data_IF_675000848586
#
_entry.id   IF_675000848586
#
_cell.length_a   1.000
_cell.length_b   1.000
_cell.length_c   1.000
_cell.angle_alpha   90.00
_cell.angle_beta   90.00
_cell.angle_gamma   90.00
#
_symmetry.space_group_name_H-M   'P 1'
#
loop_
_entity.id
_entity.type
_entity.pdbx_description
1 polymer ?
#
# COMPACT_ATOMS: atom_id res chain seq x y z
N UNK A 1 13.67 -20.37 10.43
CA UNK A 1 12.59 -19.79 9.41
C UNK A 1 11.78 -19.14 9.84
N UNK A 2 12.09 -17.31 9.59
CA UNK A 2 10.50 -16.62 10.10
C UNK A 2 9.96 -16.66 8.45
N UNK A 3 8.81 -16.93 9.05
CA UNK A 3 7.32 -16.70 8.12
C UNK A 3 6.77 -15.31 8.64
N UNK A 4 6.31 -15.17 7.72
CA UNK A 4 5.08 -13.88 8.22
C UNK A 4 4.18 -13.89 7.16
N UNK A 5 2.89 -13.54 7.63
CA UNK A 5 1.50 -13.45 7.56
C UNK A 5 1.27 -12.55 7.46
N UNK A 6 0.32 -12.08 6.29
CA UNK A 6 -0.56 -11.29 6.27
C UNK A 6 -1.84 -11.20 5.99
N UNK A 7 -2.59 -10.21 6.55
CA UNK A 7 -4.23 -10.04 6.31
C UNK A 7 -3.86 -9.33 4.72
N UNK A 8 -4.69 -9.78 3.70
CA UNK A 8 -5.08 -9.07 2.55
C UNK A 8 -6.27 -8.35 2.17
N UNK A 9 -6.79 -7.10 2.05
CA UNK A 9 -7.60 -6.47 2.05
C UNK A 9 -8.34 -5.60 0.75
N UNK A 10 -9.11 -5.70 -0.09
CA UNK A 10 -9.14 -4.81 -0.92
C UNK A 10 -10.32 -4.10 -1.42
N UNK A 11 -10.82 -3.28 -2.40
CA UNK A 11 -12.25 -2.88 -2.05
C UNK A 11 -13.09 -2.71 -1.03
N UNK A 12 -13.42 -1.91 -0.23
CA UNK A 12 -13.85 -2.16 0.97
C UNK A 12 -15.09 -1.17 1.07
N UNK A 13 -14.87 0.19 0.43
CA UNK A 13 -15.68 1.14 -0.27
C UNK A 13 -16.37 1.95 1.24
N UNK A 14 -15.45 2.22 2.22
CA UNK A 14 -16.60 2.64 3.11
C UNK A 14 -17.60 3.64 3.04
N UNK A 15 -19.01 4.02 3.54
CA UNK A 15 -19.38 5.40 2.88
C UNK A 15 -19.60 6.14 4.25
N UNK A 16 -19.85 6.79 4.77
CA UNK A 16 -20.46 7.76 5.37
C UNK A 16 -21.43 7.03 6.64
N UNK A 17 -22.26 6.25 5.81
CA UNK A 17 -23.33 5.86 6.96
C UNK A 17 -22.94 4.56 7.16
N UNK A 18 -21.53 3.94 6.86
CA UNK A 18 -20.74 2.54 7.75
C UNK A 18 -21.37 2.99 9.26
N UNK A 19 -21.00 1.79 9.72
CA UNK A 19 -21.98 2.01 11.72
C UNK A 19 -22.88 2.70 11.77
N UNK A 20 -23.70 3.25 11.06
CA UNK A 20 -24.65 3.93 11.04
C UNK A 20 -26.02 2.51 11.66
N UNK A 21 -27.26 2.46 12.36
CA UNK A 21 -27.81 1.34 12.89
C UNK A 21 -28.82 0.81 11.40
N UNK A 22 -28.44 1.28 9.98
CA UNK A 22 -29.01 1.10 8.86
C UNK A 22 -27.83 0.71 7.71
N UNK A 23 -26.65 0.42 8.41
CA UNK A 23 -25.66 -0.42 7.63
C UNK A 23 -25.98 -1.64 7.35
N UNK A 24 -26.25 -2.41 6.21
CA UNK A 24 -26.45 -3.00 6.02
C UNK A 24 -25.35 -4.35 5.70
N UNK A 25 -23.50 -3.80 5.34
CA UNK A 25 -22.94 -4.23 5.46
C UNK A 25 -22.24 -4.44 6.57
N UNK A 26 -23.08 -3.92 8.05
CA UNK A 26 -22.09 -4.12 9.00
C UNK A 26 -21.66 -5.70 9.43
N UNK A 27 -22.61 -6.39 8.92
CA UNK A 27 -22.98 -7.98 9.44
C UNK A 27 -21.50 -8.62 8.57
N UNK A 28 -21.47 -8.38 7.09
CA UNK A 28 -19.97 -8.58 6.31
C UNK A 28 -19.35 -8.79 7.22
N UNK A 29 -18.67 -6.98 7.51
CA UNK A 29 -17.50 -6.76 8.19
C UNK A 29 -16.92 -7.50 9.38
N UNK A 30 -18.58 -8.02 10.13
CA UNK A 30 -18.19 -8.77 11.51
C UNK A 30 -18.16 -9.99 11.24
N UNK A 31 -18.62 -10.46 9.89
CA UNK A 31 -18.50 -11.92 9.68
C UNK A 31 -17.02 -12.43 9.15
N UNK A 32 -16.02 -10.80 8.61
CA UNK A 32 -14.47 -11.48 8.25
C UNK A 32 -13.82 -11.50 9.87
N UNK A 33 -14.17 -10.39 10.91
CA UNK A 33 -13.68 -10.08 11.94
C UNK A 33 -13.45 -11.96 12.42
N UNK A 34 -14.86 -12.59 12.78
CA UNK A 34 -14.86 -13.85 12.64
C UNK A 34 -14.44 -14.97 12.00
N UNK A 35 -14.29 -14.48 11.38
CA UNK A 35 -13.17 -15.92 10.33
C UNK A 35 -11.55 -15.32 10.92
N UNK A 36 -11.02 -14.06 11.25
CA UNK A 36 -9.96 -13.98 11.39
C UNK A 36 -9.30 -14.64 12.55
N UNK A 37 -11.06 -14.18 13.78
CA UNK A 37 -10.38 -14.92 15.52
C UNK A 37 -10.42 -16.31 15.30
N UNK A 38 -11.53 -16.84 14.33
CA UNK A 38 -11.80 -18.07 14.19
C UNK A 38 -10.80 -19.25 14.06
N UNK A 39 -10.57 -19.14 12.07
CA UNK A 39 -9.78 -19.79 11.57
C UNK A 39 -8.29 -19.02 11.56
N UNK A 40 -8.46 -17.50 11.29
CA UNK A 40 -7.27 -17.54 10.56
C UNK A 40 -5.87 -17.54 11.83
N UNK A 41 -6.64 -16.97 12.90
CA UNK A 41 -5.49 -17.10 14.22
C UNK A 41 -4.87 -18.87 14.32
N UNK A 42 -5.65 -20.07 13.90
CA UNK A 42 -5.38 -21.01 14.08
C UNK A 42 -4.21 -21.55 12.81
N UNK A 43 -4.28 -20.92 11.77
CA UNK A 43 -3.59 -21.19 10.69
C UNK A 43 -2.51 -20.31 10.41
N UNK A 44 -2.57 -19.39 10.67
CA UNK A 44 -1.51 -18.28 10.47
C UNK A 44 -0.61 -17.91 12.24
N UNK A 45 0.60 -18.14 11.61
CA UNK A 45 2.05 -17.49 12.65
C UNK A 45 2.28 -16.01 12.20
N UNK A 46 3.02 -15.68 12.88
CA UNK A 46 3.59 -14.54 13.20
C UNK A 46 3.13 -13.43 11.93
N UNK A 47 1.69 -12.65 12.01
CA UNK A 47 0.80 -11.98 11.04
C UNK A 47 1.64 -10.48 11.81
N UNK A 48 2.00 -10.50 10.41
CA UNK A 48 2.91 -8.82 10.47
C UNK A 48 2.71 -7.68 9.98
N UNK A 49 1.31 -8.05 9.54
CA UNK A 49 0.02 -6.60 9.16
C UNK A 49 -0.77 -7.02 8.24
N UNK A 50 -1.83 -5.95 7.83
CA UNK A 50 -2.76 -5.70 7.04
C UNK A 50 -2.14 -5.08 5.90
N UNK A 51 -2.40 -5.93 4.81
CA UNK A 51 -2.42 -5.42 3.20
C UNK A 51 -3.74 -4.72 2.93
N UNK A 52 -4.15 -4.14 2.31
CA UNK A 52 -4.75 -3.13 1.58
C UNK A 52 -4.59 -2.41 0.37
N UNK A 53 -5.23 -3.20 -1.02
CA UNK A 53 -4.57 -2.43 -2.44
C UNK A 53 -5.99 -1.52 -2.84
N UNK A 54 -6.56 -0.63 -1.78
CA UNK A 54 -6.84 0.69 -2.15
C UNK A 54 -8.43 0.34 -2.80
N UNK A 55 -8.98 0.91 -2.77
CA UNK A 55 -10.69 1.45 -2.55
C UNK A 55 -10.84 1.19 -1.19
N UNK A 56 -10.22 1.74 -0.49
CA UNK A 56 -10.67 1.78 1.27
C UNK A 56 -11.64 2.89 1.37
N UNK A 57 -11.93 3.87 0.96
CA UNK A 57 -13.31 4.96 0.70
C UNK A 57 -13.88 4.68 -0.30
N UNK A 58 -15.26 5.14 -0.33
CA UNK A 58 -15.71 5.23 -1.30
C UNK A 58 -16.38 6.13 -2.57
N UNK A 59 -15.91 7.48 -1.59
CA UNK A 59 -15.84 8.95 -2.35
C UNK A 59 -14.59 9.72 -2.16
N UNK A 60 -13.57 8.58 -1.03
CA UNK A 60 -12.12 9.92 -0.87
C UNK A 60 -12.94 11.04 0.13
N UNK A 61 -13.55 10.81 1.43
CA UNK A 61 -14.10 11.54 2.02
C UNK A 61 -13.24 11.32 3.56
N UNK A 62 -13.15 12.10 4.56
CA UNK A 62 -12.17 12.22 5.91
C UNK A 62 -13.32 11.20 6.59
N UNK A 63 -14.55 11.29 6.76
CA UNK A 63 -15.58 10.41 7.65
C UNK A 63 -15.57 8.89 7.23
N UNK A 64 -15.48 8.53 5.67
CA UNK A 64 -15.00 7.25 5.11
C UNK A 64 -13.67 6.67 5.82
N UNK A 65 -12.30 7.50 6.27
CA UNK A 65 -11.03 6.77 6.60
C UNK A 65 -11.15 6.88 7.99
N UNK A 66 -11.99 7.68 8.70
CA UNK A 66 -12.10 7.66 10.46
C UNK A 66 -12.79 5.93 10.49
N UNK A 67 -13.89 5.80 9.85
CA UNK A 67 -14.69 4.13 9.76
C UNK A 67 -13.85 3.32 9.64
N UNK A 68 -12.74 3.52 8.77
CA UNK A 68 -11.73 2.36 7.93
C UNK A 68 -10.93 2.13 8.69
N UNK A 69 -10.12 3.12 9.84
CA UNK A 69 -8.80 3.51 10.61
C UNK A 69 -9.94 2.33 11.80
N UNK A 70 -10.89 2.77 12.55
CA UNK A 70 -11.79 1.75 13.52
C UNK A 70 -11.96 0.38 13.21
N UNK A 71 -11.75 0.39 11.85
CA UNK A 71 -12.36 -1.07 11.72
C UNK A 71 -11.12 -2.02 11.43
N UNK A 72 -9.84 -0.91 10.31
CA UNK A 72 -8.66 -1.56 10.60
C UNK A 72 -7.90 -2.28 12.00
N UNK A 73 -8.16 -1.32 13.11
CA UNK A 73 -8.29 -1.33 14.11
C UNK A 73 -8.46 -2.82 15.01
N UNK A 74 -10.04 -3.11 14.98
CA UNK A 74 -10.15 -4.31 15.04
C UNK A 74 -9.47 -5.62 14.43
N UNK A 75 -9.48 -5.24 13.22
CA UNK A 75 -8.33 -6.35 12.58
C UNK A 75 -7.05 -6.43 13.07
N UNK A 76 -6.55 -5.51 13.71
CA UNK A 76 -5.51 -5.84 14.01
C UNK A 76 -5.35 -6.31 15.68
N UNK A 77 -6.35 -5.83 16.16
CA UNK A 77 -6.58 -6.61 17.57
C UNK A 77 -7.00 -7.56 17.79
N UNK A 78 -7.47 -8.59 16.90
CA UNK A 78 -7.52 -10.04 16.10
C UNK A 78 -6.46 -10.68 16.59
N UNK A 79 -4.94 -10.41 16.29
CA UNK A 79 -3.84 -10.46 16.50
C UNK A 79 -2.48 -10.30 17.28
N UNK A 80 -3.08 -8.69 17.73
CA UNK A 80 -2.19 -8.29 19.12
C UNK A 80 -1.35 -7.67 18.10
N UNK A 81 -1.32 -7.35 16.69
CA UNK A 81 -0.73 -6.37 16.40
C UNK A 81 -0.57 -4.51 16.22
N UNK A 82 -0.10 -4.27 16.05
CA UNK A 82 0.00 -2.61 16.46
C UNK A 82 -1.04 -2.06 15.12
N UNK A 83 -1.47 -1.13 15.18
CA UNK A 83 -2.20 -0.02 14.81
C UNK A 83 -1.65 0.22 13.52
N UNK A 84 0.20 0.42 13.84
CA UNK A 84 0.66 1.16 12.56
C UNK A 84 0.86 -0.05 11.74
N UNK A 85 0.82 -1.21 11.94
CA UNK A 85 1.11 -2.30 10.79
C UNK A 85 0.16 -2.25 10.16
N UNK A 86 -0.51 -1.30 9.25
CA UNK A 86 -1.38 -1.21 8.09
C UNK A 86 -0.44 -0.38 6.85
N UNK A 87 -0.90 -1.54 5.69
CA UNK A 87 -0.17 -0.63 4.66
C UNK A 87 -0.91 -0.82 3.36
N UNK A 88 -1.30 0.30 2.83
CA UNK A 88 -2.10 0.28 1.79
C UNK A 88 -1.66 1.49 0.55
N UNK A 89 -2.00 0.99 -0.51
CA UNK A 89 -2.11 2.12 -1.79
C UNK A 89 -3.84 2.66 -2.17
N UNK A 90 -3.62 3.85 -2.48
CA UNK A 90 -5.20 4.59 -3.29
C UNK A 90 -5.60 3.78 -4.30
N UNK A 91 -6.71 3.88 -4.02
CA UNK A 91 -7.64 3.05 -5.74
C UNK A 91 -8.09 4.68 -6.04
N UNK A 92 -9.62 4.01 -6.99
CA UNK A 92 -10.05 5.35 -7.96
C UNK A 92 -10.78 6.16 -7.14
N UNK A 93 -11.52 5.10 -6.09
CA UNK A 93 -12.65 5.69 -5.03
C UNK A 93 -12.14 6.65 -4.08
N UNK A 94 -10.14 6.21 -3.85
CA UNK A 94 -9.76 7.23 -2.60
C UNK A 94 -9.60 8.52 -3.29
N UNK A 95 -9.61 8.90 -4.69
CA UNK A 95 -9.73 9.97 -4.96
C UNK A 95 -11.07 10.49 -5.02
N UNK A 96 -10.81 11.58 -4.64
CA UNK A 96 -11.88 12.60 -4.11
C UNK A 96 -12.32 13.04 -5.02
N UNK A 97 -13.61 12.86 -6.00
CA UNK A 97 -14.00 12.94 -7.09
C UNK A 97 -14.49 14.60 -6.93
N UNK A 98 -15.37 15.39 -6.32
CA UNK A 98 -15.64 16.53 -6.08
C UNK A 98 -14.28 17.28 -6.07
N UNK A 99 -13.19 17.32 -5.51
CA UNK A 99 -12.19 18.11 -5.74
C UNK A 99 -11.69 18.06 -7.17
N UNK A 100 -11.48 17.10 -8.00
CA UNK A 100 -11.23 16.83 -9.60
C UNK A 100 -12.42 17.94 -10.21
N UNK A 101 -13.69 17.70 -10.26
CA UNK A 101 -14.47 18.13 -10.85
C UNK A 101 -15.09 19.62 -10.60
N UNK A 102 -14.31 20.02 -9.44
CA UNK A 102 -14.38 21.20 -9.25
C UNK A 102 -12.79 22.34 -9.65
N UNK A 103 -12.02 21.94 -10.04
CA UNK A 103 -10.87 22.47 -10.65
C UNK A 103 -10.92 22.07 -12.09
N UNK A 104 -10.72 23.22 -12.75
CA UNK A 104 -9.92 22.70 -14.22
C UNK A 104 -8.74 22.94 -14.44
N UNK A 105 -7.75 23.11 -13.50
CA UNK A 105 -6.25 22.98 -13.42
C UNK A 105 -6.02 21.56 -13.20
N UNK A 106 -6.85 20.98 -12.13
CA UNK A 106 -6.70 19.67 -12.09
C UNK A 106 -6.94 18.28 -13.24
N UNK A 107 -8.05 18.82 -13.62
CA UNK A 107 -8.27 18.18 -15.14
C UNK A 107 -7.37 17.98 -16.07
N UNK A 108 -7.03 19.61 -16.55
CA UNK A 108 -5.91 19.95 -17.38
C UNK A 108 -4.16 19.35 -16.95
N UNK A 109 -4.07 19.50 -15.17
CA UNK A 109 -2.76 18.82 -15.51
C UNK A 109 -2.84 16.97 -15.72
N UNK A 110 -4.10 16.44 -15.51
CA UNK A 110 -4.71 14.42 -15.56
C UNK A 110 -4.62 14.29 -16.94
N UNK A 111 -5.26 15.42 -18.23
CA UNK A 111 -5.35 15.46 -18.97
C UNK A 111 -3.64 15.53 -20.43
N UNK A 112 -2.83 16.53 -19.61
CA UNK A 112 -1.94 16.71 -19.99
C UNK A 112 -1.09 15.56 -20.10
N UNK A 113 -0.69 14.75 -18.91
CA UNK A 113 0.22 13.40 -18.71
C UNK A 113 -0.83 12.59 -19.51
N UNK A 114 -2.21 12.41 -19.30
CA UNK A 114 -2.96 11.26 -20.17
C UNK A 114 -2.81 11.24 -21.51
N UNK A 115 -2.82 12.58 -22.22
CA UNK A 115 -2.70 13.22 -23.74
C UNK A 115 -1.27 12.11 -24.49
N UNK A 116 -0.45 11.87 -23.59
CA UNK A 116 1.17 11.57 -24.04
C UNK A 116 0.64 10.08 -24.84
N UNK A 117 1.53 10.06 -26.02
CA UNK A 117 1.88 9.35 -26.39
C UNK A 117 3.06 7.92 -26.38
N UNK A 118 3.75 8.00 -25.21
CA UNK A 118 5.33 7.52 -24.87
C UNK A 118 5.48 7.89 -23.42
N UNK A 119 5.84 6.61 -22.78
CA UNK A 119 5.89 6.72 -21.10
C UNK A 119 7.00 7.86 -20.38
N UNK A 120 8.23 8.09 -21.82
CA UNK A 120 9.18 9.02 -21.42
C UNK A 120 8.60 10.91 -21.65
N UNK A 121 7.49 10.72 -22.55
CA UNK A 121 6.49 11.64 -22.42
C UNK A 121 5.44 12.28 -21.42
N UNK A 122 4.96 10.63 -21.01
CA UNK A 122 4.14 11.18 -19.96
C UNK A 122 5.19 11.57 -18.15
N UNK A 123 6.01 10.89 -18.17
CA UNK A 123 6.87 10.85 -16.99
C UNK A 123 7.29 12.19 -16.28
N UNK A 124 8.10 12.63 -18.07
CA UNK A 124 8.22 13.95 -17.97
C UNK A 124 7.22 15.08 -17.51
N UNK A 125 6.07 14.63 -18.26
CA UNK A 125 4.84 15.66 -17.99
C UNK A 125 4.20 15.62 -16.49
N UNK A 126 4.62 14.22 -16.04
CA UNK A 126 4.22 14.47 -14.57
C UNK A 126 4.88 14.85 -13.78
N UNK A 127 6.53 14.44 -14.12
CA UNK A 127 7.20 15.61 -13.13
C UNK A 127 7.07 16.81 -13.27
N UNK A 128 7.03 17.64 -14.60
CA UNK A 128 6.57 18.68 -14.35
C UNK A 128 5.60 19.23 -13.33
N UNK A 129 4.36 18.45 -13.44
CA UNK A 129 3.02 19.05 -12.23
C UNK A 129 3.79 18.67 -10.82
N UNK A 130 4.35 17.75 -10.57
CA UNK A 130 4.85 17.74 -9.23
C UNK A 130 5.45 18.21 -8.67
N UNK A 131 6.63 19.16 -9.64
CA UNK A 131 7.70 19.83 -9.12
C UNK A 131 7.41 21.11 -9.15
N UNK A 132 5.58 21.52 -9.53
CA UNK A 132 5.31 22.83 -9.08
C UNK A 132 4.97 23.09 -8.31
N UNK A 133 5.61 23.75 -6.65
CA UNK A 133 5.17 23.66 -5.42
C UNK A 133 3.96 24.63 -4.93
N UNK A 134 3.76 25.39 -6.11
CA UNK A 134 2.28 26.50 -5.97
C UNK A 134 1.02 25.68 -5.88
N UNK A 135 0.66 24.75 -6.73
CA UNK A 135 -0.19 23.72 -7.26
C UNK A 135 -0.17 22.87 -7.22
N UNK A 136 -0.56 21.72 -6.53
CA UNK A 136 -0.16 19.88 -6.36
C UNK A 136 -1.27 19.14 -6.91
N UNK A 137 -1.52 19.51 -8.43
CA UNK A 137 -2.80 19.25 -8.64
C UNK A 137 -3.24 17.96 -9.46
N UNK A 138 -1.84 16.83 -9.09
CA UNK A 138 -2.09 15.65 -9.21
C UNK A 138 -2.33 14.83 -7.94
N UNK A 139 -1.68 15.21 -6.72
CA UNK A 139 -2.03 14.59 -5.52
C UNK A 139 -3.07 15.74 -4.72
N UNK A 140 -3.54 16.60 -4.74
CA UNK A 140 -4.76 17.17 -4.30
C UNK A 140 -6.09 16.67 -4.44
N UNK A 141 -6.56 15.42 -5.32
CA UNK A 141 -7.29 14.66 -5.05
C UNK A 141 -7.28 13.60 -3.95
N UNK A 142 -5.96 13.13 -3.89
CA UNK A 142 -5.79 12.03 -2.98
C UNK A 142 -5.44 13.06 -1.59
N UNK A 143 -5.64 13.96 -1.00
CA UNK A 143 -5.23 14.90 -0.11
C UNK A 143 -5.96 14.04 1.33
N UNK A 144 -7.25 13.54 1.03
CA UNK A 144 -8.13 12.85 2.51
C UNK A 144 -7.33 11.31 2.64
N UNK A 145 -6.78 10.66 1.38
CA UNK A 145 -6.15 9.62 1.51
C UNK A 145 -4.62 9.75 2.19
N UNK A 146 -4.44 10.50 1.38
CA UNK A 146 -2.93 11.29 2.75
C UNK A 146 -2.93 11.42 4.21
N UNK A 147 -4.03 12.03 4.76
CA UNK A 147 -4.33 12.39 5.89
C UNK A 147 -4.53 11.09 6.57
N UNK A 148 -5.18 9.80 5.87
CA UNK A 148 -5.96 8.82 6.66
C UNK A 148 -4.29 8.03 6.59
N UNK A 149 -3.19 7.71 5.19
CA UNK A 149 -2.23 7.32 5.29
C UNK A 149 -0.82 7.76 6.36
N UNK A 150 -0.79 8.81 6.29
CA UNK A 150 0.53 9.53 6.51
C UNK A 150 0.48 8.66 8.13
N UNK A 151 0.11 8.24 8.72
CA UNK A 151 -0.07 7.43 10.08
C UNK A 151 0.40 6.19 10.21
N UNK A 152 0.18 5.18 8.93
CA UNK A 152 0.59 4.41 8.29
C UNK A 152 2.36 4.44 7.23
N UNK A 153 2.73 5.60 7.62
CA UNK A 153 3.89 5.84 6.51
C UNK A 153 3.56 5.18 4.67
N UNK A 154 2.12 5.44 4.65
CA UNK A 154 1.55 4.73 3.15
C UNK A 154 1.19 5.81 2.32
N UNK A 155 1.77 7.46 3.10
CA UNK A 155 0.94 8.72 2.40
C UNK A 155 2.34 8.70 0.72
N UNK A 156 1.55 9.27 -0.11
CA UNK A 156 2.19 9.79 -1.38
C UNK A 156 2.57 11.41 -1.44
N UNK A 157 3.65 11.97 -1.62
CA UNK A 157 3.90 13.24 -2.43
C UNK A 157 4.61 13.66 -3.34
N UNK A 158 5.38 14.91 -3.55
CA UNK A 158 5.58 14.93 -4.57
C UNK A 158 7.34 14.37 -4.37
N UNK A 159 7.73 13.82 -3.25
CA UNK A 159 8.89 13.57 -2.78
C UNK A 159 8.91 12.52 -2.66
N UNK A 160 8.05 11.39 -2.60
CA UNK A 160 7.72 10.61 -1.84
C UNK A 160 6.36 9.33 -3.11
N UNK A 161 6.69 9.30 -4.12
CA UNK A 161 5.58 8.89 -4.91
C UNK A 161 4.97 7.76 -4.83
N UNK A 162 5.72 6.84 -3.93
CA UNK A 162 5.63 5.67 -3.44
C UNK A 162 6.24 5.35 -2.19
N UNK A 163 5.84 4.12 -1.52
CA UNK A 163 6.73 3.83 -0.11
C UNK A 163 6.81 2.34 -0.30
N UNK A 164 7.80 2.04 0.83
CA UNK A 164 8.44 0.94 0.66
C UNK A 164 8.87 0.29 2.02
N UNK A 165 8.52 -1.53 2.58
CA UNK A 165 8.57 -1.69 3.93
C UNK A 165 9.55 -2.89 3.71
N UNK A 166 10.46 -2.49 4.60
CA UNK A 166 11.34 -4.07 5.00
C UNK A 166 10.88 -4.73 5.55
N UNK A 167 10.92 -5.91 5.82
CA UNK A 167 10.66 -7.29 6.69
C UNK A 167 11.93 -8.30 6.69
N UNK A 168 12.73 -8.70 7.90
CA UNK A 168 13.15 -9.77 7.97
C UNK A 168 12.76 -10.96 7.66
N UNK A 169 13.06 -11.85 6.83
CA UNK A 169 12.82 -13.32 6.64
C UNK A 169 13.74 -14.23 6.84
N UNK A 170 14.97 -13.64 6.97
CA UNK A 170 16.13 -13.94 7.08
C UNK A 170 17.67 -13.33 7.30
N UNK A 171 18.70 -13.76 7.69
CA UNK A 171 20.20 -13.20 8.16
C UNK A 171 20.24 -12.15 6.99
N UNK A 172 20.03 -12.78 6.12
CA UNK A 172 20.96 -11.86 4.63
C UNK A 172 19.54 -11.76 3.63
N UNK A 173 18.48 -12.05 4.33
CA UNK A 173 17.09 -11.91 2.87
C UNK A 173 15.68 -10.98 3.60
N UNK A 174 15.46 -9.98 3.29
CA UNK A 174 14.50 -9.23 3.41
C UNK A 174 13.51 -9.43 2.61
N UNK A 175 11.69 -9.22 3.03
CA UNK A 175 10.72 -9.25 1.98
C UNK A 175 10.88 -7.52 2.66
N UNK A 176 10.67 -6.90 0.98
CA UNK A 176 9.97 -5.76 0.52
C UNK A 176 8.85 -5.21 0.33
N UNK A 177 7.89 -5.33 0.99
CA UNK A 177 6.40 -4.42 0.81
C UNK A 177 6.45 -2.90 -0.19
N UNK A 178 5.91 -2.54 -1.42
CA UNK A 178 6.34 -1.92 -2.13
C UNK A 178 4.97 -1.48 -2.54
N UNK A 179 4.35 -0.43 -2.57
CA UNK A 179 3.10 0.19 -2.39
C UNK A 179 3.26 1.37 -3.60
N UNK A 180 2.58 1.21 -4.43
CA UNK A 180 2.90 1.81 -6.29
C UNK A 180 1.49 2.60 -6.09
N UNK A 181 0.96 3.93 -6.60
CA UNK A 181 -0.04 4.26 -7.16
C UNK A 181 -0.30 4.66 -8.40
N UNK A 182 -1.54 4.09 -8.75
CA UNK A 182 -1.98 3.92 -10.32
C UNK A 182 -3.55 4.76 -10.36
N UNK A 183 -3.82 5.53 -8.79
CA UNK A 183 -5.17 6.61 -9.23
C UNK A 183 -4.30 8.04 -9.79
N UNK A 184 -3.09 8.55 -9.97
CA UNK A 184 -2.68 9.95 -9.93
C UNK A 184 -4.00 10.86 -11.01
N UNK A 185 -4.49 9.64 -12.00
CA UNK A 185 -5.28 10.09 -13.17
C UNK A 185 -6.51 10.11 -13.01
N UNK A 186 -6.72 9.58 -12.20
CA UNK A 186 -8.30 9.21 -11.51
C UNK A 186 -9.27 10.06 -11.93
N UNK A 187 -10.52 9.65 -12.58
CA UNK A 187 -11.42 11.17 -12.41
C UNK A 187 -12.86 10.24 -12.95
N UNK A 188 -13.83 10.96 -13.15
CA UNK A 188 -15.10 11.05 -13.87
C UNK A 188 -15.43 10.25 -15.22
N UNK A 189 -14.76 9.82 -16.12
CA UNK A 189 -14.03 9.50 -17.27
C UNK A 189 -13.73 7.89 -17.29
N UNK A 190 -13.16 7.53 -15.91
CA UNK A 190 -12.70 6.29 -15.92
C UNK A 190 -13.79 5.46 -16.03
N UNK A 191 -15.09 5.30 -15.83
CA UNK A 191 -16.23 4.24 -16.07
C UNK A 191 -16.99 4.84 -16.89
N UNK A 192 -16.64 5.42 -17.82
CA UNK A 192 -17.72 5.41 -18.62
C UNK A 192 -18.85 4.73 -19.38
N UNK A 193 -20.17 4.70 -19.18
CA UNK A 193 -21.22 3.42 -19.66
C UNK A 193 -20.59 3.52 -20.95
N UNK A 194 -20.60 2.58 -22.11
CA UNK A 194 -20.51 2.53 -23.05
C UNK A 194 -19.21 2.65 -23.63
N UNK A 195 -18.25 3.25 -23.24
CA UNK A 195 -16.99 3.78 -23.51
C UNK A 195 -15.89 2.37 -23.34
N UNK A 196 -14.55 2.44 -23.67
CA UNK A 196 -14.02 1.59 -23.37
C UNK A 196 -13.08 2.31 -21.97
N UNK A 197 -13.06 1.70 -20.49
CA UNK A 197 -12.23 2.29 -20.09
C UNK A 197 -10.89 2.75 -19.58
N UNK A 198 -10.76 3.93 -19.27
CA UNK A 198 -9.79 4.58 -19.69
C UNK A 198 -8.11 3.72 -18.24
N UNK A 199 -7.28 4.28 -19.52
CA UNK A 199 -6.05 3.30 -18.93
C UNK A 199 -5.35 4.18 -17.78
N UNK A 200 -5.09 3.58 -16.70
CA UNK A 200 -4.16 4.45 -16.17
C UNK A 200 -2.85 4.40 -16.35
N UNK A 201 -2.10 5.59 -15.33
CA UNK A 201 -0.95 5.88 -15.63
C UNK A 201 0.07 5.39 -14.73
N UNK A 202 0.75 4.88 -15.20
CA UNK A 202 2.21 4.66 -14.11
C UNK A 202 3.56 4.73 -14.56
N UNK A 203 3.87 5.66 -13.50
CA UNK A 203 5.50 6.15 -13.80
C UNK A 203 6.79 5.31 -13.53
N UNK A 204 7.55 5.30 -14.67
CA UNK A 204 8.19 4.63 -14.74
C UNK A 204 9.03 4.35 -13.20
N UNK A 205 9.20 5.70 -12.63
CA UNK A 205 10.29 5.85 -11.06
C UNK A 205 8.86 5.06 -10.19
N UNK A 206 8.02 4.75 -10.17
CA UNK A 206 7.51 3.69 -9.36
C UNK A 206 7.85 2.47 -9.18
N UNK A 207 8.53 1.90 -10.33
CA UNK A 207 9.42 0.42 -10.76
C UNK A 207 10.01 -0.06 -9.59
N UNK A 208 10.15 -0.69 -8.49
CA UNK A 208 11.38 -1.49 -7.51
C UNK A 208 12.39 -1.10 -7.99
N UNK A 209 13.22 -1.07 -7.22
CA UNK A 209 14.86 -1.22 -7.73
C UNK A 209 15.00 -2.94 -7.42
N UNK A 210 15.89 -3.54 -8.40
CA UNK A 210 16.28 -4.92 -8.30
C UNK A 210 17.68 -4.55 -7.01
N UNK A 211 17.72 -5.71 -6.24
CA UNK A 211 18.34 -5.94 -4.97
C UNK A 211 18.89 -7.38 -4.97
N UNK A 212 19.55 -8.23 -4.54
CA UNK A 212 19.72 -9.18 -4.52
C UNK A 212 19.45 -10.53 -2.98
N UNK A 213 19.24 -8.68 -2.31
CA UNK A 213 19.19 -9.86 -0.67
C UNK A 213 17.71 -9.25 -0.37
N UNK A 214 17.06 -9.40 -1.45
CA UNK A 214 15.46 -8.68 -1.07
C UNK A 214 14.40 -9.47 -2.00
N UNK A 215 13.41 -10.02 -1.40
CA UNK A 215 12.42 -10.59 -2.07
C UNK A 215 11.66 -9.07 -1.96
N UNK A 216 10.58 -9.10 -2.92
CA UNK A 216 9.77 -8.01 -3.66
C UNK A 216 8.29 -8.29 -3.26
N UNK A 217 7.29 -7.90 -2.67
CA UNK A 217 6.16 -7.78 -2.67
C UNK A 217 5.96 -6.44 -3.28
N UNK A 218 4.62 -6.19 -4.61
CA UNK A 218 4.46 -5.23 -5.02
C UNK A 218 2.87 -5.00 -4.61
N UNK A 219 2.14 -4.10 -4.09
CA UNK A 219 0.75 -3.53 -4.06
C UNK A 219 0.37 -2.38 -4.96
N UNK A 220 -0.23 -2.71 -5.84
CA UNK A 220 -0.96 -1.60 -6.80
C UNK A 220 -2.73 -2.24 -6.71
N UNK A 221 -3.54 -0.90 -7.19
CA UNK A 221 -4.97 -0.81 -6.78
C UNK A 221 -5.42 -1.71 -8.47
N UNK A 222 -4.70 -0.99 -9.16
CA UNK A 222 -5.26 -1.07 -11.03
C UNK A 222 -4.30 -2.51 -10.92
N UNK A 223 -5.06 -3.13 -11.62
CA UNK A 223 -3.82 -4.43 -12.25
C UNK A 223 -3.65 -3.51 -13.82
N UNK A 224 -2.47 -4.70 -14.14
CA UNK A 224 -1.64 -4.44 -15.37
C UNK A 224 -2.74 -4.40 -16.77
N UNK A 225 -3.43 -4.94 -16.98
CA UNK A 225 -4.66 -4.91 -17.75
C UNK A 225 -4.99 -3.21 -17.79
N UNK A 226 -4.91 -2.80 -16.78
CA UNK A 226 -5.99 -1.20 -16.66
C UNK A 226 -4.81 -0.40 -16.96
N UNK A 227 -3.50 -0.51 -17.57
CA UNK A 227 -2.43 0.62 -17.21
C UNK A 227 -1.84 0.96 -19.09
N UNK A 228 -1.86 1.79 -18.89
CA UNK A 228 -2.01 2.73 -20.92
C UNK A 228 -0.61 2.15 -20.97
N UNK A 229 0.71 2.59 -20.27
CA UNK A 229 1.97 1.42 -20.78
C UNK A 229 2.31 0.49 -20.57
N UNK A 230 1.63 -0.43 -20.49
CA UNK A 230 1.43 -1.89 -19.74
C UNK A 230 2.73 -2.54 -20.74
N UNK A 231 3.06 -2.66 -21.55
CA UNK A 231 4.23 -3.43 -22.69
C UNK A 231 5.43 -2.56 -22.06
N UNK A 232 5.49 -1.77 -21.61
CA UNK A 232 7.24 -0.70 -20.72
C UNK A 232 7.14 -1.16 -19.78
N UNK A 233 6.20 -1.22 -18.40
CA UNK A 233 6.41 -1.13 -17.30
C UNK A 233 6.08 -2.46 -16.94
N UNK A 234 5.35 -3.17 -17.34
CA UNK A 234 5.11 -5.08 -16.94
C UNK A 234 6.07 -5.92 -16.65
N UNK A 235 7.05 -5.74 -17.93
CA UNK A 235 8.02 -6.76 -18.37
C UNK A 235 9.31 -6.47 -17.25
N UNK A 236 8.76 -5.13 -16.82
CA UNK A 236 10.47 -4.58 -15.62
C UNK A 236 9.40 -5.04 -14.15
N UNK A 237 8.74 -4.82 -13.78
CA UNK A 237 7.92 -5.20 -12.87
C UNK A 237 8.02 -6.88 -12.74
N UNK A 238 7.90 -7.66 -13.60
CA UNK A 238 7.92 -8.78 -13.45
C UNK A 238 9.30 -9.59 -12.94
N UNK A 239 10.31 -9.07 -13.29
CA UNK A 239 11.41 -9.17 -13.34
C UNK A 239 12.17 -8.39 -11.50
N UNK A 240 11.17 -7.68 -11.56
CA UNK A 240 11.46 -7.05 -10.21
C UNK A 240 10.92 -7.67 -8.59
N UNK A 241 9.85 -7.59 -8.88
CA UNK A 241 8.45 -8.09 -7.90
C UNK A 241 8.26 -9.79 -7.85
N UNK A 242 8.38 -10.15 -6.89
CA UNK A 242 8.60 -11.85 -6.70
C UNK A 242 6.72 -12.26 -6.58
N UNK A 243 6.14 -11.50 -5.74
CA UNK A 243 4.57 -11.54 -5.50
C UNK A 243 4.18 -9.49 -5.74
N UNK A 244 2.88 -10.24 -6.59
CA UNK A 244 2.30 -9.03 -7.21
C UNK A 244 0.17 -8.68 -6.78
N UNK A 245 0.28 -7.82 -5.85
CA UNK A 245 -0.90 -7.82 -5.42
C UNK A 245 -2.16 -6.86 -6.03
N UNK A 246 -2.97 -7.02 -6.54
CA UNK A 246 -4.26 -6.21 -6.95
C UNK A 246 -5.40 -6.01 -6.83
N UNK A 247 -6.06 -5.12 -6.42
CA UNK A 247 -7.54 -5.00 -6.60
C UNK A 247 -8.46 -4.73 -7.77
N UNK A 248 -9.73 -4.05 -7.76
CA UNK A 248 -10.11 -2.65 -8.79
C UNK A 248 -11.21 -3.64 -9.79
N UNK A 249 -10.48 -5.06 -10.04
CA UNK A 249 -11.52 -6.11 -10.43
C UNK A 249 -12.35 -7.02 -10.07
N UNK A 250 -12.53 -6.70 -8.55
CA UNK A 250 -13.28 -7.25 -7.65
C UNK A 250 -13.84 -8.89 -7.92
N UNK A 251 -13.27 -9.51 -8.58
CA UNK A 251 -12.80 -10.82 -9.37
C UNK A 251 -11.14 -11.87 -8.75
N UNK A 252 -11.72 -12.64 -7.82
CA UNK A 252 -10.68 -13.17 -6.94
C UNK A 252 -10.18 -14.48 -8.62
N UNK A 253 -8.95 -14.12 -8.11
CA UNK A 253 -7.98 -14.96 -9.00
C UNK A 253 -6.42 -15.21 -8.77
N UNK A 254 -5.82 -16.00 -8.65
CA UNK A 254 -4.77 -16.37 -8.30
C UNK A 254 -3.44 -17.13 -9.92
N UNK A 255 -2.78 -16.43 -10.18
CA UNK A 255 -1.79 -16.65 -11.65
C UNK A 255 -0.50 -16.95 -10.97
N UNK A 256 0.11 -18.01 -11.16
CA UNK A 256 1.10 -18.97 -10.89
C UNK A 256 2.25 -18.99 -12.23
N UNK A 257 3.38 -17.79 -12.31
CA UNK A 257 4.21 -18.06 -12.72
C UNK A 257 5.45 -18.45 -12.53
N UNK A 258 6.22 -19.23 -13.51
CA UNK A 258 7.66 -19.99 -12.68
C UNK A 258 8.51 -19.17 -11.88
N UNK A 259 8.66 -17.48 -11.97
CA UNK A 259 8.65 -16.30 -10.98
C UNK A 259 8.31 -15.64 -10.58
N UNK A 260 6.83 -15.81 -10.51
CA UNK A 260 6.27 -14.78 -9.45
C UNK A 260 5.04 -15.46 -9.25
N UNK A 261 4.15 -15.05 -8.03
CA UNK A 261 3.10 -14.73 -8.13
C UNK A 261 2.14 -13.94 -7.86
N UNK A 262 1.15 -13.59 -8.71
CA UNK A 262 0.30 -12.83 -8.72
C UNK A 262 -1.11 -13.26 -8.40
N UNK A 263 -2.02 -12.04 -7.48
CA UNK A 263 -3.00 -12.23 -6.79
C UNK A 263 -3.84 -10.96 -7.39
N UNK A 264 -5.08 -10.98 -7.70
CA UNK A 264 -5.94 -10.36 -8.35
C UNK A 264 -6.97 -10.86 -6.95
N UNK A 265 -7.21 -9.35 -6.17
CA UNK A 265 -8.41 -9.32 -5.15
C UNK A 265 -9.70 -8.97 -5.26
N UNK A 266 -10.64 -10.09 -4.85
CA UNK A 266 -11.83 -9.84 -4.87
C UNK A 266 -12.28 -8.66 -3.87
N UNK A 267 -13.50 -8.50 -3.95
CA UNK A 267 -13.97 -7.20 -3.10
C UNK A 267 -14.23 -7.39 -1.67
N UNK A 268 -14.35 -7.06 -0.68
CA UNK A 268 -14.77 -7.09 0.58
C UNK A 268 -16.20 -6.86 0.53
N UNK A 269 -16.18 -5.33 -0.63
CA UNK A 269 -17.41 -4.82 -0.43
C UNK A 269 -18.35 -4.94 -1.37
N UNK A 270 -19.65 -5.21 -1.52
CA UNK A 270 -20.42 -5.71 -2.55
C UNK A 270 -20.54 -4.72 -3.95
N UNK A 271 -20.46 -5.27 -4.96
CA UNK A 271 -21.15 -4.78 -6.16
C UNK A 271 -22.25 -5.57 -5.95
N UNK A 272 -23.49 -5.16 -5.11
CA UNK A 272 -24.71 -5.89 -4.93
C UNK A 272 -25.40 -7.05 -6.50
N UNK A 273 -24.27 -7.54 -7.39
CA UNK A 273 -25.42 -7.97 -8.31
C UNK A 273 -25.07 -9.58 -7.73
N UNK A 274 -26.22 -10.47 -8.24
CA UNK A 274 -26.95 -11.70 -7.83
C UNK A 274 -26.00 -12.56 -7.78
N UNK A 275 -24.63 -12.68 -7.97
CA UNK A 275 -24.03 -13.54 -8.22
C UNK A 275 -22.63 -13.34 -7.31
N UNK A 276 -22.61 -12.12 -6.73
CA UNK A 276 -21.46 -11.65 -5.94
C UNK A 276 -21.28 -12.26 -4.57
N UNK A 277 -19.79 -12.74 -4.44
CA UNK A 277 -19.83 -13.23 -2.99
C UNK A 277 -18.30 -11.78 -2.42
N UNK A 278 -18.27 -11.64 -1.55
CA UNK A 278 -17.89 -10.89 0.10
C UNK A 278 -15.79 -11.41 -0.45
N UNK A 279 -15.05 -11.27 -0.81
CA UNK A 279 -13.67 -12.30 -0.99
C UNK A 279 -12.59 -11.59 -0.29
N UNK A 280 -11.79 -12.08 0.35
CA UNK A 280 -10.49 -11.51 1.27
C UNK A 280 -9.38 -12.59 1.02
N UNK A 281 -7.85 -12.26 1.11
CA UNK A 281 -7.09 -13.28 1.70
C UNK A 281 -6.14 -13.12 2.83
N UNK A 282 -5.99 -14.36 3.23
CA UNK A 282 -4.66 -14.77 3.65
C UNK A 282 -2.95 -14.91 3.11
N UNK A 283 -2.23 -14.59 3.53
CA UNK A 283 -1.01 -14.61 2.85
C UNK A 283 0.33 -14.94 3.55
N UNK A 284 0.84 -16.05 3.51
CA UNK A 284 2.18 -16.47 4.55
C UNK A 284 3.33 -16.57 3.40
N UNK A 285 4.46 -15.99 3.63
CA UNK A 285 5.57 -15.69 2.76
C UNK A 285 6.78 -16.41 4.03
N UNK A 286 7.68 -17.28 3.55
CA UNK A 286 8.58 -17.91 3.94
C UNK A 286 9.30 -18.45 3.25
N UNK A 287 11.06 -18.48 3.85
CA UNK A 287 12.24 -18.84 2.73
C UNK A 287 12.82 -20.08 3.62
N UNK A 288 13.15 -20.70 2.28
CA UNK A 288 13.93 -21.70 2.64
C UNK A 288 15.34 -21.81 1.55
N UNK A 289 16.49 -22.77 2.06
CA UNK A 289 17.57 -22.68 1.42
C UNK A 289 17.62 -24.10 0.79
N UNK A 290 17.65 -24.08 -0.62
CA UNK A 290 17.87 -25.67 -1.30
C UNK A 290 19.30 -25.72 -2.12
N UNK A 291 19.55 -26.52 -2.16
CA UNK A 291 20.95 -26.63 -2.61
C UNK A 291 21.77 -25.40 -2.81
N UNK A 292 22.01 -24.60 -2.03
CA UNK A 292 22.71 -23.50 -2.36
C UNK A 292 21.90 -22.30 -2.83
N UNK A 293 20.56 -22.72 -3.25
CA UNK A 293 19.80 -21.59 -3.86
C UNK A 293 18.58 -21.32 -2.69
N UNK A 294 18.24 -20.03 -2.71
CA UNK A 294 17.43 -19.63 -1.83
C UNK A 294 15.83 -19.31 -2.78
N UNK A 295 15.01 -20.14 -1.69
CA UNK A 295 13.51 -20.33 -2.07
C UNK A 295 12.69 -19.85 -1.23
N UNK A 296 11.50 -18.30 -2.12
CA UNK A 296 10.33 -17.95 -1.42
C UNK A 296 9.27 -18.92 -1.60
N UNK A 297 8.75 -19.35 -0.88
CA UNK A 297 7.41 -19.77 -0.46
C UNK A 297 6.77 -18.93 -0.08
N UNK A 298 5.71 -18.78 -0.86
CA UNK A 298 4.20 -18.12 -1.16
C UNK A 298 2.97 -18.91 -0.51
N UNK A 299 2.52 -19.31 0.19
CA UNK A 299 1.19 -19.56 0.73
C UNK A 299 0.25 -18.88 0.82
N UNK A 300 -1.12 -18.47 -0.18
CA UNK A 300 -2.46 -18.00 -0.59
C UNK A 300 -3.36 -18.88 -0.23
N UNK A 301 -3.96 -18.16 0.91
CA UNK A 301 -5.69 -19.08 1.39
C UNK A 301 -6.50 -17.67 0.91
N UNK A 302 -7.49 -18.02 -0.33
CA UNK A 302 -8.40 -17.16 -0.98
C UNK A 302 -9.51 -17.82 0.16
N UNK A 303 -9.91 -16.62 0.65
CA UNK A 303 -11.50 -16.60 1.40
C UNK A 303 -12.70 -15.61 0.72
N UNK A 304 -13.79 -16.82 0.79
CA UNK A 304 -14.94 -16.45 0.45
C UNK A 304 -16.29 -16.06 1.03
N UNK A 305 -17.28 -15.26 1.21
CA UNK A 305 -18.22 -15.34 2.12
C UNK A 305 -18.88 -16.58 1.90
N UNK A 306 -20.08 -17.22 2.45
CA UNK A 306 -20.62 -18.52 1.99
C UNK A 306 -21.75 -17.94 1.49
N UNK A 307 -22.96 -18.68 1.08
CA UNK A 307 -24.08 -18.76 -0.20
C UNK A 307 -25.27 -18.23 0.95
N UNK A 308 -24.68 -18.58 1.72
CA UNK A 308 -26.18 -18.07 3.28
C UNK A 308 -25.47 -17.07 3.97
N UNK A 309 -24.00 -16.25 4.03
CA UNK A 309 -23.66 -15.30 3.81
C UNK A 309 -23.82 -14.58 5.41
N UNK A 310 -23.50 -16.00 6.14
CA UNK A 310 -23.14 -16.14 7.32
C UNK A 310 -21.89 -16.41 7.97
N UNK A 311 -20.91 -16.84 6.77
CA UNK A 311 -19.08 -16.92 7.53
C UNK A 311 -18.44 -17.36 6.21
N UNK A 312 -17.26 -17.03 6.60
CA UNK A 312 -16.13 -17.16 5.54
C UNK A 312 -15.95 -18.59 5.45
N UNK A 313 -15.43 -19.21 4.18
CA UNK A 313 -14.53 -20.11 3.80
C UNK A 313 -13.95 -20.17 2.88
N UNK A 314 -12.75 -21.31 2.85
CA UNK A 314 -12.11 -21.02 1.49
C UNK A 314 -12.72 -21.14 -0.14
N UNK A 315 -12.13 -19.82 -0.56
CA UNK A 315 -12.77 -19.78 -1.80
C UNK A 315 -12.47 -21.11 -3.29
N UNK A 316 -12.85 -22.26 -2.93
CA UNK A 316 -12.48 -23.59 -4.14
C UNK A 316 -12.54 -23.20 -4.96
N UNK A 317 -12.89 -22.38 -5.72
CA UNK A 317 -12.91 -21.86 -6.94
C UNK A 317 -11.74 -21.39 -7.22
N UNK A 318 -10.94 -20.67 -6.77
CA UNK A 318 -9.71 -19.92 -6.72
C UNK A 318 -8.76 -20.75 -5.90
N UNK A 319 -8.56 -21.69 -5.43
CA UNK A 319 -7.90 -22.95 -5.19
C UNK A 319 -7.98 -24.15 -5.33
N UNK A 320 -9.07 -24.37 -6.24
CA UNK A 320 -9.03 -25.82 -7.47
C UNK A 320 -9.16 -26.44 -6.42
N UNK A 321 -10.08 -26.32 -5.37
CA UNK A 321 -10.52 -27.41 -4.20
C UNK A 321 -9.55 -27.98 -3.52
N UNK A 322 -8.02 -27.31 -3.18
CA UNK A 322 -7.58 -26.82 -2.32
C UNK A 322 -7.24 -26.06 -0.75
N UNK A 323 -7.00 -26.31 0.25
CA UNK A 323 -7.17 -25.59 1.39
C UNK A 323 -6.40 -24.08 1.15
N UNK A 324 -5.36 -23.88 0.30
CA UNK A 324 -4.52 -23.01 -0.52
C UNK A 324 -4.03 -23.37 -1.13
N UNK A 325 -3.31 -22.23 -1.76
CA UNK A 325 -2.37 -22.39 -3.58
C UNK A 325 -0.85 -22.08 -2.40
N UNK A 326 -0.36 -22.64 -2.94
CA UNK A 326 1.28 -22.97 -2.53
C UNK A 326 2.25 -22.67 -3.66
N UNK A 327 3.10 -22.02 -3.68
CA UNK A 327 3.64 -21.47 -4.61
C UNK A 327 5.53 -21.07 -4.31
N UNK A 328 6.36 -22.11 -4.68
CA UNK A 328 8.05 -21.89 -4.52
C UNK A 328 8.69 -20.87 -5.63
N UNK A 329 9.19 -20.02 -5.25
CA UNK A 329 10.00 -18.68 -6.43
C UNK A 329 11.38 -19.05 -5.96
N UNK A 330 12.60 -19.50 -6.94
CA UNK A 330 13.76 -19.79 -6.59
C UNK A 330 14.63 -18.02 -7.25
N UNK A 331 14.50 -17.72 -5.82
CA UNK A 331 14.77 -16.14 -6.21
C UNK A 331 16.49 -15.95 -6.53
N UNK A 332 17.41 -16.92 -6.78
CA UNK A 332 18.72 -16.90 -7.13
C UNK A 332 18.94 -17.07 -8.96
N UNK A 333 17.36 -18.02 -9.11
CA UNK A 333 17.84 -18.32 -10.60
C UNK A 333 17.40 -17.13 -11.19
N UNK A 334 16.11 -16.69 -10.70
CA UNK A 334 15.44 -15.38 -11.16
C UNK A 334 16.33 -14.05 -11.40
N UNK A 335 17.55 -14.21 -10.27
CA UNK A 335 17.70 -12.94 -9.89
C UNK A 335 19.13 -12.84 -11.05
N UNK A 336 20.00 -14.44 -11.09
CA UNK A 336 20.91 -14.90 -12.44
C UNK A 336 20.61 -14.54 -14.08
N UNK A 337 18.93 -14.75 -14.24
CA UNK A 337 18.96 -14.22 -15.49
C UNK A 337 19.05 -12.87 -15.22
N UNK A 338 17.97 -11.92 -14.16
CA UNK A 338 18.07 -10.43 -15.07
C UNK A 338 19.17 -10.25 -14.63
N UNK A 339 20.29 -10.33 -13.96
CA UNK A 339 22.12 -9.83 -14.00
C UNK A 339 21.97 -10.02 -15.98
N UNK A 340 21.81 -11.33 -16.31
CA UNK A 340 21.85 -11.79 -17.49
C UNK A 340 22.21 -10.65 -18.56
N UNK A 341 20.08 -10.91 -18.12
CA UNK A 341 20.01 -9.57 -19.19
C UNK A 341 20.36 -7.96 -18.97
N UNK A 342 20.21 -7.69 -18.26
CA UNK A 342 21.22 -6.20 -17.88
C UNK A 342 22.61 -6.08 -18.38
N UNK A 343 23.46 -7.41 -18.66
CA UNK A 343 24.79 -7.42 -19.05
C UNK A 343 24.93 -7.44 -20.59
N UNK A 344 23.57 -7.98 -21.34
CA UNK A 344 23.14 -7.34 -22.66
C UNK A 344 22.46 -6.19 -22.95
N UNK A 345 22.29 -5.20 -22.26
CA UNK A 345 21.79 -4.29 -22.22
C UNK A 345 22.47 -3.28 -22.27
N UNK A 346 23.32 -3.22 -21.03
CA UNK A 346 24.84 -2.36 -20.54
C UNK A 346 25.76 -2.21 -22.01
N UNK A 347 25.45 -3.22 -23.01
CA UNK A 347 26.26 -3.10 -24.20
C UNK A 347 25.86 -1.87 -25.40
N UNK A 348 24.88 -1.32 -24.84
CA UNK A 348 24.11 -0.53 -25.38
C UNK A 348 23.82 1.00 -24.86
N UNK A 349 23.93 0.85 -23.40
CA UNK A 349 23.40 2.38 -22.89
C UNK A 349 24.57 2.69 -21.68
N UNK A 350 25.46 3.50 -21.69
CA UNK A 350 26.06 4.10 -20.27
C UNK A 350 24.78 4.89 -19.61
N UNK A 351 23.97 4.47 -18.77
CA UNK A 351 23.55 5.68 -18.33
C UNK A 351 23.25 5.59 -16.79
N UNK A 352 23.30 6.50 -15.82
CA UNK A 352 23.62 6.51 -14.61
C UNK A 352 22.74 6.10 -13.61
N UNK A 353 23.08 5.01 -12.47
CA UNK A 353 22.44 4.89 -11.94
C UNK A 353 22.45 5.93 -10.76
N UNK A 354 21.06 6.93 -10.07
CA UNK A 354 21.03 7.41 -8.57
C UNK A 354 20.37 6.41 -8.28
N UNK A 355 21.16 5.72 -7.20
CA UNK A 355 20.80 4.42 -5.64
C UNK A 355 21.27 5.71 -4.60
N UNK A 356 20.28 6.14 -3.83
CA UNK A 356 20.19 6.88 -2.63
C UNK A 356 20.62 5.37 -2.09
N UNK A 357 22.19 5.59 -1.52
CA UNK A 357 22.30 4.63 -0.42
C UNK A 357 21.73 4.61 0.74
N UNK A 358 20.99 3.44 1.41
CA UNK A 358 20.63 2.99 2.78
C UNK A 358 22.05 3.65 3.43
N UNK A 359 22.17 4.49 4.36
CA UNK A 359 23.08 4.15 5.49
C UNK A 359 22.94 3.20 6.65
N UNK A 360 23.91 2.23 6.46
CA UNK A 360 24.05 1.18 7.87
C UNK A 360 24.24 1.70 9.16
N UNK A 361 23.22 2.03 9.72
CA UNK A 361 22.94 2.14 11.51
C UNK A 361 23.16 1.13 12.43
N UNK A 362 24.76 0.78 13.06
CA UNK A 362 25.21 0.45 13.75
C UNK A 362 24.17 -0.43 14.56
N UNK A 363 23.52 -1.98 15.57
CA UNK A 363 22.89 -1.66 16.08
C UNK A 363 23.58 -2.41 17.52
N UNK A 364 23.60 -1.47 18.35
CA UNK A 364 23.29 -1.97 20.27
C UNK A 364 22.16 -0.82 21.01
N UNK A 365 20.69 -1.54 20.79
CA UNK A 365 19.81 -0.94 21.73
C UNK A 365 18.25 -1.85 20.87
N UNK A 366 17.32 -2.01 21.45
CA UNK A 366 16.43 -3.04 20.96
C UNK A 366 15.60 -2.22 20.07
N UNK A 367 15.09 -2.53 18.97
CA UNK A 367 14.77 -2.02 17.86
C UNK A 367 13.64 -1.07 17.86
N UNK A 368 13.65 0.28 17.99
CA UNK A 368 13.04 1.31 17.93
C UNK A 368 11.86 1.46 17.08
N UNK A 369 10.61 1.34 17.46
CA UNK A 369 9.34 1.19 16.78
C UNK A 369 9.52 2.46 15.91
N UNK A 370 9.69 3.10 15.03
CA UNK A 370 9.48 3.68 14.50
C UNK A 370 8.16 4.14 13.98
N UNK A 371 7.67 3.36 13.12
CA UNK A 371 6.18 3.11 12.79
C UNK A 371 5.24 3.65 13.49
N UNK A 372 5.32 2.90 15.03
CA UNK A 372 4.40 2.56 15.97
C UNK A 372 4.68 4.35 16.95
N UNK A 373 5.69 4.84 16.72
CA UNK A 373 6.01 6.47 17.27
C UNK A 373 5.40 6.98 16.34
N UNK A 374 5.25 7.50 15.39
CA UNK A 374 4.65 8.19 13.95
C UNK A 374 2.99 7.96 14.17
N UNK A 375 2.72 6.62 14.12
CA UNK A 375 1.22 6.14 14.39
C UNK A 375 0.53 7.57 15.65
N UNK A 376 1.38 6.74 17.25
CA UNK A 376 1.14 7.63 18.43
C UNK A 376 0.61 8.80 18.29
N UNK A 377 1.66 9.69 17.20
CA UNK A 377 1.94 11.09 17.35
C UNK A 377 0.90 11.58 16.29
N UNK A 378 0.52 10.76 15.23
CA UNK A 378 -0.63 11.35 14.45
C UNK A 378 -2.02 11.27 14.99
N UNK A 379 -2.24 10.52 16.28
CA UNK A 379 -3.52 10.41 17.50
C UNK A 379 -3.56 11.72 18.03
N UNK A 380 -2.41 12.46 18.19
CA UNK A 380 -2.66 13.42 19.38
C UNK A 380 -2.97 14.71 18.46
N UNK A 381 -4.02 15.69 19.26
CA UNK A 381 -4.48 16.81 18.78
C UNK A 381 -3.03 17.73 17.91
N UNK A 382 -3.67 18.25 16.59
CA UNK A 382 -2.72 19.29 16.15
C UNK A 382 -2.11 20.00 16.81
N UNK A 383 -2.54 20.94 17.84
CA UNK A 383 -2.30 22.10 18.90
C UNK A 383 -0.82 21.12 19.25
N UNK A 384 -1.47 20.05 20.18
CA UNK A 384 -0.21 19.27 21.05
C UNK A 384 0.82 18.65 20.11
N UNK A 385 0.78 18.34 18.74
CA UNK A 385 1.59 18.06 17.65
C UNK A 385 2.91 19.39 17.79
N UNK A 386 2.31 20.58 17.26
CA UNK A 386 2.66 22.01 17.25
C UNK A 386 3.93 22.13 18.25
N UNK A 387 3.28 21.98 20.21
CA UNK A 387 3.71 22.22 20.91
C UNK A 387 4.98 21.17 21.53
N UNK A 388 4.55 19.95 20.75
CA UNK A 388 5.62 19.05 21.28
C UNK A 388 7.21 19.28 19.90
N UNK A 389 6.61 19.33 18.77
CA UNK A 389 7.76 19.83 17.88
C UNK A 389 8.36 20.97 17.98
N UNK A 390 8.32 21.92 18.58
CA UNK A 390 8.66 23.16 19.08
C UNK A 390 9.45 22.94 19.93
N UNK A 391 8.83 22.43 21.12
CA UNK A 391 10.09 21.69 22.62
C UNK A 391 10.93 21.03 22.09
N UNK A 392 10.65 20.25 21.15
CA UNK A 392 12.34 19.48 20.48
C UNK A 392 13.00 20.24 19.35
N UNK A 393 12.37 21.65 19.34
CA UNK A 393 13.52 22.43 18.14
C UNK A 393 13.51 21.84 16.90
N UNK A 394 12.46 21.34 16.39
CA UNK A 394 12.06 20.62 15.03
C UNK A 394 11.37 21.35 13.96
N UNK A 395 10.45 22.48 14.49
CA UNK A 395 9.80 23.50 13.95
C UNK A 395 10.09 24.79 15.15
N UNK A 396 10.67 25.59 14.14
CA UNK A 396 10.87 27.22 14.53
C UNK A 396 8.93 27.92 14.90
N UNK A 397 9.00 28.83 15.89
CA UNK A 397 7.80 29.68 16.39
C UNK A 397 7.47 30.34 14.84
N UNK A 398 8.01 30.83 13.91
CA UNK A 398 7.50 31.50 12.98
C UNK A 398 7.29 30.63 12.10
N UNK A 399 7.52 29.46 11.42
CA UNK A 399 7.05 28.42 10.73
C UNK A 399 5.73 28.11 11.96
N UNK A 400 5.54 28.16 12.77
CA UNK A 400 4.11 27.59 13.33
C UNK A 400 3.22 28.18 13.17
N UNK A 401 2.75 29.44 12.19
CA UNK A 401 1.87 30.48 11.73
C UNK A 401 1.08 30.17 10.32
N UNK A 402 2.51 29.18 9.69
CA UNK A 402 2.29 28.82 8.30
C UNK A 402 1.98 26.86 8.28
N UNK A 403 1.60 26.27 9.27
CA UNK A 403 2.01 24.44 9.26
C UNK A 403 0.53 23.92 8.28
N UNK A 404 1.47 23.69 7.73
CA UNK A 404 0.32 22.38 7.10
C UNK A 404 1.36 21.00 6.92
N UNK A 405 0.31 20.00 6.60
CA UNK A 405 0.90 18.77 7.08
C UNK A 405 2.76 18.07 6.44
N UNK A 406 2.69 18.78 5.39
CA UNK A 406 4.13 18.93 4.56
C UNK A 406 5.19 18.94 5.87
N UNK A 407 4.82 20.28 6.47
CA UNK A 407 5.97 21.03 7.50
C UNK A 407 5.80 19.85 8.59
N UNK A 408 4.85 18.83 9.33
CA UNK A 408 5.09 18.06 10.03
C UNK A 408 5.85 16.86 9.81
N UNK A 409 5.56 16.31 8.55
CA UNK A 409 6.47 15.16 7.72
C UNK A 409 7.55 15.55 7.59
N UNK A 410 8.11 16.74 7.02
CA UNK A 410 9.94 17.59 7.46
C UNK A 410 10.38 17.25 8.60
N UNK A 411 9.62 17.68 9.61
CA UNK A 411 9.81 17.99 11.30
C UNK A 411 9.92 16.43 11.99
N UNK A 412 9.43 15.26 11.74
CA UNK A 412 9.04 13.82 11.66
C UNK A 412 10.92 13.38 11.12
N UNK A 413 10.77 13.74 9.91
CA UNK A 413 12.38 13.62 9.39
C UNK A 413 13.47 14.13 10.13
N UNK A 414 13.83 15.56 10.44
CA UNK A 414 14.40 15.71 11.06
C UNK A 414 14.76 15.03 12.98
N UNK A 415 13.55 14.63 13.25
CA UNK A 415 13.77 13.80 14.13
C UNK A 415 14.07 12.83 14.12
N UNK A 416 13.89 11.60 13.32
CA UNK A 416 15.02 11.33 12.29
C UNK A 416 16.68 11.43 12.40
N UNK A 417 16.83 12.23 11.93
CA UNK A 417 18.05 12.58 11.59
C UNK A 417 18.93 13.33 12.54
N UNK A 418 17.88 13.80 13.69
CA UNK A 418 19.13 13.92 15.23
C UNK A 418 18.80 13.45 16.32
N UNK A 419 18.15 12.34 15.66
CA UNK A 419 18.12 11.01 16.92
C UNK A 419 17.19 10.92 18.06
N UNK A 420 16.15 11.66 17.91
CA UNK A 420 14.92 12.24 18.45
C UNK A 420 13.62 11.57 18.67
N UNK A 421 13.59 10.79 18.34
CA UNK A 421 12.14 9.92 17.81
C UNK A 421 11.88 9.38 19.18
N UNK A 422 12.84 9.05 19.89
CA UNK A 422 12.68 8.66 21.04
C UNK A 422 11.93 9.62 22.44
N UNK A 423 12.13 11.39 21.78
CA UNK A 423 11.98 12.67 23.26
C UNK A 423 10.53 12.52 22.04
N UNK A 424 10.47 12.44 21.03
CA UNK A 424 9.26 13.02 20.74
C UNK A 424 8.08 12.17 21.09
N UNK A 425 8.28 10.58 20.98
CA UNK A 425 7.44 9.35 21.60
C UNK A 425 7.17 9.62 22.83
N UNK A 426 8.28 9.89 23.97
CA UNK A 426 7.91 9.99 25.01
C UNK A 426 6.57 11.33 25.33
N UNK A 427 6.74 12.46 24.65
CA UNK A 427 6.56 13.38 24.78
C UNK A 427 4.83 12.97 24.42
N UNK A 428 5.24 12.46 23.42
CA UNK A 428 3.33 11.82 22.66
C UNK A 428 2.90 11.31 23.62
N UNK A 429 3.20 10.40 24.40
CA UNK A 429 2.73 9.29 25.57
C UNK A 429 1.91 10.34 26.52
N UNK A 430 2.90 11.15 26.67
CA UNK A 430 2.38 12.07 28.19
C UNK A 430 1.09 12.84 27.72
N UNK A 431 0.94 13.51 26.24
CA UNK A 431 0.02 14.07 25.61
C UNK A 431 -1.27 13.10 25.33
N UNK A 432 -1.25 11.91 25.65
CA UNK A 432 -1.90 10.90 25.13
C UNK A 432 -2.74 10.91 26.93
N UNK A 433 -1.63 10.25 27.61
CA UNK A 433 -2.68 10.34 29.05
C UNK A 433 -3.51 11.83 29.90
N UNK A 434 -2.78 12.81 29.26
CA UNK A 434 -3.46 14.21 29.80
C UNK A 434 -4.84 14.23 29.48
N UNK A 435 -5.30 13.54 28.40
CA UNK A 435 -6.41 13.75 27.85
C UNK A 435 -7.23 12.45 27.57
N UNK A 436 -6.85 11.44 28.56
CA UNK A 436 -8.10 10.67 28.78
C UNK A 436 -8.57 10.88 30.39
#
# INVERSE_FOLDING_TARGET
>A
MNELSFIHLSDIHFVKSSNDPSDIDKDLRDAIITDLEINARENLKNVAGILVTGDIAFSGNIEEYEIAKEYLNRVCDVFHIKPSDVYCVPGNHDVNQNVVNSSDLIFTAQNAVDEKGTIDDADKTFSKYISDNNFNALFKPIDEYNEFAKRFECNISADKIFWQKDFVLEENLKLRVVGINSSFLSNKTDHQKGKLDRLMYIGQAQIPCYETDVATLLMCHHPPQCWKFKDNILPRINKRADIQLYGHMHSQSVEIMDENAILYSGAVHPTRTVDWLPRYNWITISSKTENEERILKVEIYPRCLTDDRDSFTIDSTCSLGENHISHEINLDRKRKAALQDRKKETLFKDEIELCTQSTLVDQTSEPIDERKIIYDFYEISWIDQIDILTQLSLITKETSTKLDSKMISEAINRAREQEKLLELHKKTLNKMEENV
#
